data_IF_148563687424
#
_entry.id   IF_148563687424
#
_cell.length_a   1.000
_cell.length_b   1.000
_cell.length_c   1.000
_cell.angle_alpha   90.00
_cell.angle_beta   90.00
_cell.angle_gamma   90.00
#
_symmetry.space_group_name_H-M   'P 1'
#
loop_
_entity.id
_entity.type
_entity.pdbx_description
1 polymer ?
#
# COMPACT_ATOMS: atom_id res chain seq x y z
N UNK A 1 30.55 -4.53 2.82
CA UNK A 1 30.23 -3.94 4.03
C UNK A 1 30.00 -4.88 4.65
N UNK A 2 30.24 -5.58 6.16
CA UNK A 2 30.04 -6.44 7.37
C UNK A 2 28.74 -6.57 6.77
N UNK A 3 27.66 -7.37 7.19
CA UNK A 3 26.38 -7.32 7.60
C UNK A 3 26.05 -7.13 8.86
N UNK A 4 25.07 -6.44 9.47
CA UNK A 4 24.91 -5.92 10.53
C UNK A 4 24.04 -7.63 11.34
N UNK A 5 24.92 -8.42 13.23
CA UNK A 5 24.24 -8.79 13.28
C UNK A 5 23.19 -9.70 13.46
N UNK A 6 22.03 -8.66 13.44
CA UNK A 6 20.67 -8.66 14.06
C UNK A 6 19.91 -9.46 12.49
N UNK A 7 20.63 -9.09 11.31
CA UNK A 7 20.19 -9.67 10.25
C UNK A 7 21.01 -10.91 9.79
N UNK A 8 21.83 -11.04 10.58
CA UNK A 8 22.86 -12.85 10.08
C UNK A 8 21.63 -13.82 11.03
N UNK A 9 21.32 -12.70 12.30
CA UNK A 9 20.18 -13.93 12.77
C UNK A 9 19.00 -13.85 12.54
N UNK A 10 18.38 -13.20 12.04
CA UNK A 10 17.29 -12.59 11.72
C UNK A 10 16.77 -13.81 10.27
N UNK A 11 17.78 -14.03 9.64
CA UNK A 11 17.48 -14.72 8.25
C UNK A 11 18.40 -16.05 8.82
N UNK A 12 19.29 -16.37 9.49
CA UNK A 12 19.97 -17.80 10.38
C UNK A 12 21.15 -18.23 8.57
N UNK A 13 21.86 -16.73 8.65
CA UNK A 13 22.88 -16.58 7.72
C UNK A 13 23.83 -16.95 8.08
N UNK A 14 25.04 -17.74 7.43
CA UNK A 14 26.84 -17.72 7.90
C UNK A 14 27.09 -16.38 7.25
N UNK A 15 27.75 -15.33 8.60
CA UNK A 15 28.50 -14.16 8.23
C UNK A 15 29.75 -14.03 7.36
N UNK A 16 30.54 -15.55 7.29
CA UNK A 16 31.39 -15.20 6.32
C UNK A 16 30.98 -15.46 4.53
N UNK A 17 30.33 -15.86 4.97
CA UNK A 17 28.96 -16.23 3.44
C UNK A 17 28.60 -15.11 2.90
N UNK A 18 28.10 -14.09 3.93
CA UNK A 18 27.28 -13.18 3.65
C UNK A 18 27.98 -11.63 3.65
N UNK A 19 27.57 -10.80 2.13
CA UNK A 19 27.84 -9.58 1.65
C UNK A 19 26.75 -8.81 1.50
N UNK A 20 26.79 -7.11 1.95
CA UNK A 20 26.24 -6.24 1.54
C UNK A 20 26.87 -5.02 0.65
N UNK A 21 25.93 -4.92 -1.09
CA UNK A 21 26.29 -4.06 -1.72
C UNK A 21 24.88 -2.70 -1.73
N UNK A 22 25.09 -1.78 -2.05
CA UNK A 22 24.10 -0.65 -2.20
C UNK A 22 23.34 -1.41 -4.00
N UNK A 23 22.01 -1.29 -3.44
CA UNK A 23 21.37 -1.78 -4.40
C UNK A 23 20.81 -1.02 -5.51
N UNK A 24 21.16 0.35 -5.79
CA UNK A 24 20.77 1.35 -6.14
C UNK A 24 18.94 1.73 -5.95
N UNK A 25 18.82 2.73 -6.24
CA UNK A 25 17.33 3.23 -6.07
C UNK A 25 16.98 3.95 -4.58
N UNK A 26 16.02 4.63 -4.53
CA UNK A 26 15.84 5.62 -3.80
C UNK A 26 14.43 4.60 -3.25
N UNK A 27 14.35 4.23 -2.12
CA UNK A 27 12.92 4.15 -1.70
C UNK A 27 12.65 5.49 -1.21
N UNK A 28 10.84 5.10 -0.07
CA UNK A 28 10.58 6.41 0.40
C UNK A 28 11.52 7.35 0.83
N UNK A 29 11.76 8.93 1.12
CA UNK A 29 12.40 9.43 0.78
C UNK A 29 13.82 9.67 1.62
N UNK A 30 13.63 8.79 2.40
CA UNK A 30 15.06 8.78 3.72
C UNK A 30 15.31 7.40 3.75
N UNK A 31 14.91 6.46 2.91
CA UNK A 31 15.59 4.84 3.35
C UNK A 31 17.02 4.97 2.35
N UNK A 32 17.73 4.20 2.91
CA UNK A 32 19.01 3.67 1.82
C UNK A 32 18.45 2.07 1.65
N UNK A 33 19.03 1.98 0.66
CA UNK A 33 18.63 0.41 -0.21
C UNK A 33 19.76 -0.45 -0.70
N UNK A 34 19.89 -1.74 0.08
CA UNK A 34 20.92 -2.79 0.19
C UNK A 34 20.55 -3.79 -0.67
N UNK A 35 21.32 -4.57 -1.08
CA UNK A 35 21.46 -5.71 -1.52
C UNK A 35 22.00 -6.35 -0.93
N UNK A 36 22.03 -7.89 -0.25
CA UNK A 36 22.53 -8.41 0.94
C UNK A 36 22.57 -10.24 -0.55
N UNK A 37 23.74 -10.48 -0.25
CA UNK A 37 24.36 -11.90 -1.30
C UNK A 37 24.67 -12.73 0.13
N UNK A 38 24.11 -14.33 -0.21
CA UNK A 38 24.34 -14.86 0.54
C UNK A 38 25.33 -15.95 0.09
N UNK A 39 26.19 -17.13 -0.25
CA UNK A 39 26.57 -18.01 -0.84
C UNK A 39 26.11 -19.25 0.02
N UNK A 40 25.34 -20.12 -0.29
CA UNK A 40 24.97 -21.35 0.32
C UNK A 40 25.73 -22.50 0.06
N UNK A 41 25.73 -23.34 0.73
CA UNK A 41 26.61 -24.19 0.83
C UNK A 41 26.63 -25.76 -0.05
N UNK A 42 25.89 -25.10 -1.30
CA UNK A 42 25.85 -26.11 -2.13
C UNK A 42 26.41 -25.09 -3.24
N UNK A 43 26.86 -24.15 -3.17
CA UNK A 43 27.79 -23.29 -3.93
C UNK A 43 26.80 -21.87 -4.96
N UNK A 44 25.62 -22.01 -4.49
CA UNK A 44 24.74 -21.28 -5.02
C UNK A 44 24.40 -19.36 -4.25
N UNK A 45 23.76 -18.61 -4.88
CA UNK A 45 23.63 -17.31 -4.25
C UNK A 45 22.13 -17.46 -4.17
N UNK A 46 21.77 -16.69 -2.46
CA UNK A 46 20.66 -15.87 -2.13
C UNK A 46 20.53 -14.66 -1.88
N UNK A 47 19.64 -14.37 -2.84
CA UNK A 47 19.79 -12.59 -2.33
C UNK A 47 18.42 -12.12 -1.56
N UNK A 48 18.86 -10.61 -0.77
CA UNK A 48 17.72 -10.35 -0.34
C UNK A 48 17.80 -8.71 -0.86
N UNK A 49 17.04 -8.65 -0.42
CA UNK A 49 16.93 -6.51 -0.15
C UNK A 49 16.50 -5.92 1.34
N UNK A 50 17.25 -5.06 1.28
CA UNK A 50 17.19 -4.71 2.45
C UNK A 50 17.05 -2.78 2.51
N UNK A 51 15.79 -2.32 3.28
CA UNK A 51 15.99 -1.33 3.74
C UNK A 51 16.65 -0.79 4.93
N UNK A 52 16.96 0.22 5.33
CA UNK A 52 17.47 1.14 6.27
C UNK A 52 17.21 2.73 6.06
N UNK A 53 16.60 3.25 7.70
CA UNK A 53 16.45 4.00 7.79
C UNK A 53 17.00 4.35 9.33
N UNK A 54 17.19 5.86 10.04
CA UNK A 54 17.14 6.28 10.70
C UNK A 54 15.86 6.78 11.80
N UNK A 55 15.67 6.49 12.93
CA UNK A 55 14.40 7.04 14.01
C UNK A 55 13.72 6.61 14.02
N UNK A 56 12.08 6.63 14.82
CA UNK A 56 11.37 6.04 15.41
C UNK A 56 10.26 6.10 14.17
N UNK A 57 10.12 6.65 13.52
CA UNK A 57 9.45 6.94 12.10
C UNK A 57 9.48 5.42 10.94
N UNK A 58 11.04 5.35 10.96
CA UNK A 58 11.61 4.47 9.88
C UNK A 58 11.13 3.29 10.60
N UNK A 59 11.45 3.03 12.04
CA UNK A 59 10.66 1.50 12.98
C UNK A 59 9.22 1.49 12.34
N UNK A 60 8.24 2.59 12.75
CA UNK A 60 7.24 2.54 12.35
C UNK A 60 6.87 2.34 10.95
N UNK A 61 7.41 2.66 9.84
CA UNK A 61 7.59 2.50 8.65
C UNK A 61 7.80 0.85 7.91
N UNK A 62 8.48 0.47 8.59
CA UNK A 62 9.41 -0.94 8.13
C UNK A 62 8.45 -2.16 9.03
N UNK A 63 8.03 -2.05 10.02
CA UNK A 63 6.79 -2.55 10.64
C UNK A 63 5.91 -2.36 9.83
N UNK A 64 5.15 -1.84 9.51
CA UNK A 64 4.12 -1.23 8.55
C UNK A 64 4.36 -1.91 7.04
N UNK A 65 5.51 -1.74 6.80
CA UNK A 65 5.44 -2.45 5.23
C UNK A 65 5.94 -3.66 5.67
N UNK A 66 6.56 -4.50 6.47
CA UNK A 66 6.60 -6.13 6.98
C UNK A 66 5.36 -6.37 6.48
N UNK A 67 3.90 -6.13 7.84
CA UNK A 67 2.75 -6.77 7.80
C UNK A 67 2.02 -6.55 6.73
N UNK A 68 2.21 -5.39 5.73
CA UNK A 68 1.56 -5.25 4.52
C UNK A 68 1.81 -6.60 3.58
N UNK A 69 3.43 -6.33 2.83
CA UNK A 69 3.77 -7.50 2.64
C UNK A 69 3.62 -8.94 2.97
N UNK A 70 3.36 -9.56 3.73
CA UNK A 70 3.02 -10.53 4.68
C UNK A 70 1.33 -10.39 4.45
N UNK A 71 0.24 -9.28 4.67
CA UNK A 71 -0.42 -9.64 4.34
C UNK A 71 -0.85 -9.93 3.03
N UNK A 72 -0.08 -9.49 2.10
CA UNK A 72 -0.52 -9.46 0.65
C UNK A 72 0.24 -11.10 0.21
N UNK A 73 1.33 -11.43 0.58
CA UNK A 73 1.92 -12.49 0.23
C UNK A 73 1.10 -13.52 0.88
N UNK A 74 0.16 -13.31 1.86
CA UNK A 74 -0.22 -14.69 2.10
C UNK A 74 -1.70 -14.77 1.76
N UNK A 75 -2.49 -13.97 0.81
CA UNK A 75 -3.34 -13.91 0.05
C UNK A 75 -2.80 -13.85 -1.39
N UNK A 76 -1.92 -13.70 -2.20
CA UNK A 76 -0.98 -13.98 -3.49
C UNK A 76 0.21 -13.82 -3.34
N UNK A 77 0.82 -14.98 -3.42
CA UNK A 77 2.38 -15.43 -2.65
C UNK A 77 3.01 -14.71 -3.88
N UNK A 78 2.65 -14.98 -5.21
CA UNK A 78 3.30 -14.22 -6.36
C UNK A 78 2.85 -13.01 -7.09
N UNK A 79 2.36 -12.20 -5.98
CA UNK A 79 1.94 -10.72 -6.02
C UNK A 79 2.88 -9.75 -5.54
N UNK A 80 3.94 -9.93 -4.28
CA UNK A 80 4.86 -9.05 -3.90
C UNK A 80 5.41 -10.00 -3.27
N UNK A 81 7.05 -9.36 -2.65
CA UNK A 81 8.32 -10.50 -2.42
C UNK A 81 7.69 -10.40 -1.10
N UNK A 82 8.12 -11.56 0.06
CA UNK A 82 8.32 -12.25 1.25
C UNK A 82 8.85 -10.83 1.87
N UNK A 83 8.57 -10.24 3.01
CA UNK A 83 9.22 -10.02 4.34
C UNK A 83 9.26 -10.81 5.43
N UNK A 84 11.12 -11.05 5.53
CA UNK A 84 11.51 -11.99 6.08
C UNK A 84 11.62 -11.54 8.04
N UNK A 85 11.46 -10.11 7.81
CA UNK A 85 11.12 -9.15 9.58
C UNK A 85 11.78 -7.36 8.94
N UNK A 86 11.86 -7.29 10.48
CA UNK A 86 12.15 -5.92 10.80
C UNK A 86 12.78 -6.00 12.21
N UNK A 87 13.25 -4.58 12.36
CA UNK A 87 14.49 -4.86 13.73
C UNK A 87 15.41 -3.11 13.57
N UNK A 88 16.19 -3.51 14.59
CA UNK A 88 17.10 -2.29 15.06
C UNK A 88 18.62 -2.90 14.92
N UNK A 89 19.92 -2.29 14.02
CA UNK A 89 21.10 -2.98 13.72
C UNK A 89 21.38 -2.80 15.14
N UNK A 90 22.15 -4.19 15.85
CA UNK A 90 23.12 -4.05 16.70
C UNK A 90 23.88 -3.58 17.13
N UNK A 91 24.48 -3.13 16.01
CA UNK A 91 25.85 -2.00 16.29
C UNK A 91 25.25 -0.61 15.84
N UNK A 92 24.26 -0.21 16.11
CA UNK A 92 23.76 1.01 16.05
C UNK A 92 21.77 1.26 16.09
N UNK A 93 21.61 0.96 17.38
CA UNK A 93 20.16 0.97 17.93
C UNK A 93 19.21 1.80 17.10
N UNK A 94 19.80 3.30 16.78
CA UNK A 94 19.18 3.96 15.79
C UNK A 94 18.98 3.93 14.68
N UNK A 95 19.45 3.22 13.90
CA UNK A 95 19.52 2.40 12.61
C UNK A 95 17.90 1.08 12.58
N UNK A 96 17.04 1.34 11.95
CA UNK A 96 16.32 0.24 11.61
C UNK A 96 16.34 -0.54 10.44
N UNK A 97 16.09 -1.52 10.08
CA UNK A 97 15.78 -1.93 9.16
C UNK A 97 14.51 -2.76 8.54
N UNK A 98 14.06 -3.42 7.45
CA UNK A 98 13.62 -4.25 6.90
C UNK A 98 14.15 -4.99 5.49
N UNK A 99 13.95 -6.31 6.00
CA UNK A 99 14.48 -7.92 4.94
C UNK A 99 12.89 -8.44 4.01
N UNK A 100 13.48 -8.06 2.95
CA UNK A 100 12.39 -9.06 2.24
C UNK A 100 13.53 -9.79 0.69
N UNK A 101 12.45 -9.91 -0.07
CA UNK A 101 12.81 -11.14 -0.84
C UNK A 101 13.73 -9.85 -1.69
N UNK A 102 14.60 -10.22 -2.62
CA UNK A 102 15.22 -9.72 -3.94
C UNK A 102 14.30 -9.99 -4.87
N UNK A 103 13.86 -8.61 -5.70
CA UNK A 103 13.16 -8.29 -7.08
C UNK A 103 14.05 -8.68 -8.23
N UNK A 104 14.29 -9.33 -8.56
CA UNK A 104 15.21 -9.26 -10.11
C UNK A 104 14.14 -8.63 -11.18
N UNK A 105 13.98 -7.37 -11.49
CA UNK A 105 13.32 -6.45 -12.10
C UNK A 105 13.93 -6.30 -13.16
N UNK A 106 12.54 -7.20 -14.60
CA UNK A 106 13.43 -7.00 -15.97
C UNK A 106 12.83 -5.99 -16.67
N UNK A 107 12.92 -5.42 -17.96
CA UNK A 107 11.84 -4.23 -18.71
C UNK A 107 10.56 -4.63 -18.76
N UNK A 108 9.58 -3.98 -18.46
CA UNK A 108 8.05 -3.95 -18.67
C UNK A 108 8.30 -4.35 -20.05
N UNK A 109 8.75 -4.27 -21.10
CA UNK A 109 8.27 -4.92 -22.46
C UNK A 109 9.10 -6.08 -22.69
N UNK A 110 9.89 -7.14 -21.18
CA UNK A 110 10.07 -8.21 -21.28
C UNK A 110 9.11 -9.28 -21.82
N UNK A 111 9.17 -10.68 -22.29
CA UNK A 111 8.59 -11.33 -22.07
C UNK A 111 7.53 -11.90 -20.78
N UNK A 112 7.24 -11.54 -20.50
CA UNK A 112 6.24 -12.03 -19.27
C UNK A 112 5.94 -13.89 -19.41
N UNK A 113 6.06 -14.15 -18.59
CA UNK A 113 5.91 -15.74 -18.12
C UNK A 113 4.48 -16.11 -18.40
N UNK A 114 3.89 -17.23 -18.75
CA UNK A 114 2.56 -17.61 -18.79
C UNK A 114 1.73 -17.46 -17.01
N UNK A 115 2.40 -16.99 -16.50
CA UNK A 115 2.04 -16.06 -15.24
C UNK A 115 0.72 -15.69 -15.24
N UNK A 116 -0.33 -15.67 -14.56
CA UNK A 116 -1.59 -14.40 -14.28
C UNK A 116 -0.99 -13.03 -14.54
N UNK A 117 -2.00 -12.50 -15.11
CA UNK A 117 -1.57 -11.26 -15.11
C UNK A 117 -1.61 -10.29 -13.83
N UNK A 118 -1.23 -9.24 -13.96
CA UNK A 118 -1.03 -8.10 -12.70
C UNK A 118 -2.72 -7.71 -12.37
N UNK A 119 -3.66 -7.73 -13.29
CA UNK A 119 -5.23 -7.96 -12.78
C UNK A 119 -6.04 -8.82 -12.49
N UNK A 120 -5.63 -10.19 -12.70
CA UNK A 120 -5.91 -11.60 -12.02
C UNK A 120 -5.63 -11.50 -10.95
N UNK A 121 -4.48 -11.17 -10.55
CA UNK A 121 -3.40 -11.57 -9.23
C UNK A 121 -4.03 -10.23 -7.84
N UNK A 122 -4.61 -8.96 -8.51
CA UNK A 122 -5.00 -7.78 -7.73
C UNK A 122 -6.59 -8.25 -7.67
N UNK A 123 -7.32 -8.54 -8.36
CA UNK A 123 -8.54 -9.53 -8.15
C UNK A 123 -8.66 -10.26 -7.43
N UNK A 124 -7.83 -11.25 -7.38
CA UNK A 124 -7.70 -12.59 -6.28
C UNK A 124 -7.21 -12.06 -5.63
N UNK A 125 -6.57 -11.11 -5.16
CA UNK A 125 -6.30 -9.98 -3.51
C UNK A 125 -7.96 -9.55 -3.15
N UNK A 126 -8.08 -8.69 -3.45
CA UNK A 126 -9.62 -8.29 -3.96
C UNK A 126 -11.02 -8.74 -3.38
N UNK A 127 -10.41 -10.15 -3.56
CA UNK A 127 -11.74 -10.78 -3.68
C UNK A 127 -11.50 -12.00 -2.95
N UNK A 128 -9.88 -11.99 -1.88
CA UNK A 128 -9.63 -12.89 -0.50
C UNK A 128 -10.56 -11.98 0.51
N UNK A 129 -11.29 -12.67 1.45
CA UNK A 129 -11.61 -12.33 2.52
C UNK A 129 -10.19 -11.35 3.50
N UNK A 130 -10.56 -10.47 3.92
CA UNK A 130 -9.61 -10.45 4.71
C UNK A 130 -9.49 -11.05 6.80
N UNK A 131 -8.59 -11.89 7.43
CA UNK A 131 -9.13 -12.45 8.24
C UNK A 131 -9.63 -11.27 9.68
N UNK A 132 -10.30 -12.46 10.07
CA UNK A 132 -11.13 -11.59 11.63
C UNK A 132 -10.06 -11.52 12.27
N UNK A 133 -9.60 -9.75 12.71
CA UNK A 133 -8.72 -9.34 13.60
C UNK A 133 -8.66 -9.82 15.34
N UNK A 134 -7.75 -10.27 15.51
CA UNK A 134 -7.68 -10.71 17.38
C UNK A 134 -8.95 -9.76 18.33
N UNK A 135 -9.49 -10.48 18.92
CA UNK A 135 -10.88 -10.12 19.70
C UNK A 135 -12.11 -8.99 19.50
N UNK A 136 -12.01 -9.74 17.89
CA UNK A 136 -13.29 -9.59 17.36
C UNK A 136 -13.96 -10.56 16.81
N UNK A 137 -15.64 -10.55 16.81
CA UNK A 137 -16.46 -11.58 16.26
C UNK A 137 -16.59 -11.75 14.92
N UNK A 138 -15.90 -10.69 13.91
CA UNK A 138 -16.30 -10.48 12.04
C UNK A 138 -15.30 -9.79 12.08
N UNK A 139 -14.84 -9.78 10.55
CA UNK A 139 -13.88 -8.83 9.52
C UNK A 139 -14.55 -7.45 9.74
N UNK A 140 -13.26 -6.62 10.13
CA UNK A 140 -13.37 -5.03 10.26
C UNK A 140 -11.86 -4.50 9.22
N UNK A 141 -12.69 -3.37 9.35
CA UNK A 141 -11.48 -2.13 8.36
C UNK A 141 -11.23 -1.86 8.99
N UNK A 142 -9.35 -1.36 8.53
CA UNK A 142 -8.49 -1.49 9.69
C UNK A 142 -7.11 -1.64 9.14
N UNK A 143 -6.06 -2.17 9.81
CA UNK A 143 -5.04 -2.72 10.05
C UNK A 143 -4.58 -3.30 11.36
N UNK A 144 -3.42 -4.50 11.69
CA UNK A 144 -2.99 -4.68 12.76
C UNK A 144 -2.29 -3.82 13.32
N UNK A 145 -1.20 -2.78 12.51
CA UNK A 145 -0.56 -2.49 12.68
C UNK A 145 -0.45 -0.79 12.02
N UNK A 146 0.10 0.15 12.53
CA UNK A 146 0.33 1.79 11.40
C UNK A 146 0.96 1.38 10.10
N UNK A 147 0.71 1.42 8.80
CA UNK A 147 1.36 1.65 7.86
C UNK A 147 1.54 3.12 7.51
N UNK A 148 2.17 3.00 6.29
CA UNK A 148 2.70 4.65 5.90
C UNK A 148 2.49 4.54 4.54
N UNK A 149 1.78 5.78 3.59
CA UNK A 149 1.64 5.92 2.60
C UNK A 149 2.89 6.87 2.28
N UNK A 150 3.81 7.06 1.84
CA UNK A 150 5.41 7.22 2.21
C UNK A 150 5.17 7.96 3.22
N UNK A 151 5.94 8.91 3.44
CA UNK A 151 5.93 9.03 4.92
C UNK A 151 5.31 9.77 5.97
N UNK A 152 4.02 9.75 5.25
CA UNK A 152 2.52 10.01 6.45
C UNK A 152 2.29 8.51 6.91
N UNK A 153 1.73 8.64 8.07
CA UNK A 153 1.70 7.32 8.98
C UNK A 153 0.05 7.12 8.97
N UNK A 154 -0.54 6.01 8.93
CA UNK A 154 -1.98 5.73 8.39
C UNK A 154 -2.77 5.73 9.64
N UNK A 155 -3.71 6.12 10.13
CA UNK A 155 -4.45 5.71 11.13
C UNK A 155 -5.05 4.19 10.66
N UNK A 156 -5.09 3.36 11.63
CA UNK A 156 -5.77 2.10 11.16
C UNK A 156 -6.42 1.34 12.20
N UNK A 157 -6.86 2.27 13.41
CA UNK A 157 -7.84 1.63 14.25
C UNK A 157 -8.74 0.87 13.63
N UNK A 158 -9.24 -0.44 14.08
CA UNK A 158 -10.49 -1.10 13.47
C UNK A 158 -11.68 0.11 13.65
N UNK A 159 -12.49 -0.48 12.28
CA UNK A 159 -14.25 0.28 12.37
C UNK A 159 -15.00 -0.88 11.50
N UNK A 160 -16.54 -1.13 12.32
CA UNK A 160 -16.74 -2.06 11.38
C UNK A 160 -17.68 -1.68 10.18
N UNK A 161 -17.70 -0.05 9.92
CA UNK A 161 -18.48 0.57 8.98
C UNK A 161 -17.46 1.05 8.25
N UNK A 162 -17.25 0.81 6.47
CA UNK A 162 -16.14 1.24 5.69
C UNK A 162 -16.42 3.07 5.49
N UNK A 163 -17.56 3.75 5.44
CA UNK A 163 -17.91 4.83 5.56
C UNK A 163 -17.17 5.08 6.87
N UNK A 164 -16.99 5.32 7.59
CA UNK A 164 -16.51 5.93 9.18
C UNK A 164 -15.17 5.72 9.17
N UNK A 165 -14.75 4.42 8.74
CA UNK A 165 -12.82 4.53 8.35
C UNK A 165 -12.69 5.23 7.41
N UNK A 166 -12.94 5.71 6.63
CA UNK A 166 -12.80 6.14 5.09
C UNK A 166 -13.50 7.93 5.86
N UNK A 167 -13.97 8.52 6.16
CA UNK A 167 -14.10 9.68 7.36
C UNK A 167 -13.16 10.08 7.99
N UNK A 168 -12.95 8.90 8.84
CA UNK A 168 -12.50 9.46 10.39
C UNK A 168 -10.53 9.25 10.07
N UNK A 169 -10.29 7.73 9.51
CA UNK A 169 -9.07 7.45 9.78
C UNK A 169 -8.60 7.71 8.11
N UNK A 170 -9.19 7.82 6.80
CA UNK A 170 -7.99 8.63 5.72
C UNK A 170 -8.50 10.26 6.15
N UNK A 171 -9.56 10.53 5.65
CA UNK A 171 -9.96 11.97 4.67
C UNK A 171 -9.68 12.90 6.17
N UNK A 172 -10.18 12.81 7.41
CA UNK A 172 -9.82 13.68 8.76
C UNK A 172 -8.39 13.69 9.31
N UNK A 173 -8.06 12.44 9.29
CA UNK A 173 -7.03 12.22 9.46
C UNK A 173 -5.86 12.78 8.90
N UNK A 174 -6.08 12.66 7.14
CA UNK A 174 -4.59 13.09 6.25
C UNK A 174 -4.96 14.50 6.09
N UNK A 175 -5.80 15.12 6.85
CA UNK A 175 -6.48 16.98 7.04
C UNK A 175 -5.52 16.77 8.24
N UNK A 176 -5.36 16.61 9.21
CA UNK A 176 -4.87 17.39 10.29
C UNK A 176 -3.41 16.64 9.91
N UNK A 177 -2.97 15.83 9.12
CA UNK A 177 -1.10 15.88 8.77
C UNK A 177 -0.94 17.40 8.01
N UNK A 178 -2.02 17.20 7.34
CA UNK A 178 -1.67 18.30 5.99
C UNK A 178 -1.71 20.00 6.98
N UNK A 179 -2.80 19.99 8.03
CA UNK A 179 -2.48 21.09 8.69
C UNK A 179 -1.11 21.23 9.61
N UNK A 180 -0.45 20.32 10.04
CA UNK A 180 0.81 20.00 10.60
C UNK A 180 1.83 20.78 9.66
N UNK A 181 2.12 20.38 8.59
CA UNK A 181 2.93 19.87 7.57
C UNK A 181 2.97 21.37 7.20
N UNK A 182 1.55 22.01 6.59
CA UNK A 182 1.53 23.27 5.79
C UNK A 182 0.67 24.68 6.09
N UNK A 183 0.30 24.12 7.42
CA UNK A 183 -0.65 25.35 7.75
C UNK A 183 -1.71 24.92 8.11
N UNK A 184 -2.43 25.71 8.83
CA UNK A 184 -3.77 25.97 8.71
C UNK A 184 -4.89 26.46 7.09
N UNK A 185 -5.73 25.67 7.12
CA UNK A 185 -6.58 26.27 5.32
C UNK A 185 -7.91 25.70 5.72
N UNK A 186 -8.47 27.57 6.17
CA UNK A 186 -9.90 26.93 6.40
C UNK A 186 -10.78 26.70 5.01
N UNK A 187 -10.62 26.76 4.10
CA UNK A 187 -11.07 26.67 2.71
C UNK A 187 -11.04 25.24 2.44
N UNK A 188 -9.89 24.37 2.24
CA UNK A 188 -9.40 23.23 2.26
C UNK A 188 -10.25 22.59 3.36
N UNK A 189 -10.25 22.81 4.94
CA UNK A 189 -10.41 21.88 6.07
C UNK A 189 -12.24 22.06 6.05
N UNK A 190 -12.86 23.26 5.48
CA UNK A 190 -14.61 22.94 5.13
C UNK A 190 -14.65 21.91 4.39
N UNK A 191 -14.16 22.07 3.16
CA UNK A 191 -14.43 21.10 1.96
C UNK A 191 -14.05 19.29 2.60
N UNK A 192 -13.00 18.84 3.47
CA UNK A 192 -12.70 18.03 3.92
C UNK A 192 -14.14 17.36 4.95
N UNK A 193 -14.03 18.82 5.76
CA UNK A 193 -15.15 18.20 6.75
C UNK A 193 -16.82 18.31 6.37
N UNK A 194 -17.12 18.46 5.16
CA UNK A 194 -18.10 18.60 4.52
C UNK A 194 -17.99 17.23 4.01
N UNK A 195 -16.94 16.69 3.32
CA UNK A 195 -17.31 15.84 2.31
C UNK A 195 -17.07 14.36 3.45
N UNK A 196 -16.21 14.30 4.56
CA UNK A 196 -16.39 13.32 5.25
C UNK A 196 -17.80 13.14 5.72
N UNK A 197 -18.55 14.17 6.21
CA UNK A 197 -20.08 14.28 6.87
C UNK A 197 -20.71 13.57 6.06
N UNK A 198 -21.27 14.40 4.64
CA UNK A 198 -21.78 14.31 4.10
C UNK A 198 -21.72 13.20 2.76
N UNK A 199 -20.80 13.67 2.24
CA UNK A 199 -20.67 12.72 0.65
C UNK A 199 -20.34 11.32 0.86
N UNK A 200 -19.62 11.17 1.82
CA UNK A 200 -18.34 9.98 2.18
C UNK A 200 -20.20 8.74 2.76
N UNK A 201 -21.01 9.29 4.06
CA UNK A 201 -21.68 8.31 4.46
C UNK A 201 -23.20 8.73 3.11
N UNK A 202 -23.49 9.35 2.21
CA UNK A 202 -24.00 9.10 1.01
C UNK A 202 -23.55 8.23 -0.25
N UNK A 203 -22.26 8.11 -0.10
CA UNK A 203 -22.01 7.12 -1.18
C UNK A 203 -21.65 6.04 -0.53
N UNK A 204 -20.74 6.02 0.49
CA UNK A 204 -20.02 4.40 1.19
C UNK A 204 -21.35 3.78 2.17
N UNK A 205 -21.88 4.83 2.69
CA UNK A 205 -23.17 4.27 3.80
C UNK A 205 -23.54 2.74 3.56
N UNK A 206 -23.40 2.10 4.95
CA UNK A 206 -23.54 0.63 5.00
C UNK A 206 -25.19 0.41 4.44
N UNK A 207 -26.27 1.05 4.70
CA UNK A 207 -27.43 1.25 3.95
C UNK A 207 -27.91 1.05 2.65
N UNK A 208 -26.41 2.07 2.00
CA UNK A 208 -26.78 2.33 0.66
C UNK A 208 -25.86 1.37 -0.11
N UNK A 209 -24.47 1.87 -0.42
CA UNK A 209 -23.33 0.38 -1.35
C UNK A 209 -23.99 -0.42 -1.08
N UNK A 210 -23.68 -1.32 -1.99
CA UNK A 210 -23.54 -2.59 -2.00
C UNK A 210 -25.43 -3.10 -1.73
N UNK A 211 -25.90 -2.14 -2.15
CA UNK A 211 -27.95 -2.30 -2.12
C UNK A 211 -28.31 -2.92 -0.59
N UNK A 212 -27.05 -2.48 0.74
CA UNK A 212 -27.57 -2.24 1.85
C UNK A 212 -26.63 -3.44 2.59
N UNK A 213 -26.16 -4.38 1.42
CA UNK A 213 -25.32 -5.57 2.21
C UNK A 213 -23.89 -5.04 1.99
N UNK A 214 -23.45 -5.44 3.88
CA UNK A 214 -22.06 -5.27 4.39
C UNK A 214 -21.27 -6.04 3.40
N UNK A 215 -20.39 -4.45 2.75
CA UNK A 215 -18.96 -4.90 2.39
C UNK A 215 -17.89 -5.90 3.23
N UNK A 216 -17.31 -6.50 2.13
CA UNK A 216 -16.26 -7.45 2.70
C UNK A 216 -14.55 -7.01 2.55
N UNK A 217 -13.97 -6.91 3.93
CA UNK A 217 -13.02 -5.84 3.71
C UNK A 217 -12.02 -7.38 3.32
N UNK A 218 -10.84 -6.19 2.64
CA UNK A 218 -10.35 -7.12 1.63
C UNK A 218 -8.88 -6.47 1.69
N UNK A 219 -8.14 -6.99 1.75
CA UNK A 219 -6.25 -6.68 2.02
C UNK A 219 -6.32 -5.82 0.62
N UNK A 220 -6.08 -4.46 0.41
CA UNK A 220 -5.68 -3.65 -0.65
C UNK A 220 -3.44 -3.23 -0.38
N UNK A 221 -3.06 -3.10 -1.77
CA UNK A 221 -2.12 -2.91 -1.53
C UNK A 221 -2.07 -1.31 -0.73
N UNK A 222 -3.03 -0.56 -1.09
CA UNK A 222 -2.78 1.01 -0.55
C UNK A 222 -1.96 1.62 -0.90
N UNK A 223 -1.35 1.74 -1.98
CA UNK A 223 -0.51 2.68 -2.85
C UNK A 223 -0.18 2.41 -4.31
N UNK A 224 -0.63 1.47 -4.49
CA UNK A 224 -0.85 0.68 -6.62
C UNK A 224 -0.84 1.98 -7.27
N UNK A 225 0.41 2.46 -7.67
CA UNK A 225 0.74 3.29 -8.54
C UNK A 225 1.78 2.75 -9.64
N UNK A 226 2.06 3.37 -11.13
CA UNK A 226 2.53 3.39 -11.67
C UNK A 226 4.48 3.04 -11.71
N UNK A 227 4.65 3.44 -10.52
CA UNK A 227 5.93 3.09 -9.53
C UNK A 227 6.24 1.95 -8.62
N UNK A 228 5.43 1.47 -8.07
CA UNK A 228 4.77 0.25 -7.29
C UNK A 228 4.83 -1.07 -8.00
N UNK A 229 4.83 -1.39 -9.13
CA UNK A 229 4.38 -2.19 -9.90
C UNK A 229 5.38 -2.51 -10.96
N UNK A 230 6.26 -3.39 -11.74
CA UNK A 230 6.84 -4.13 -12.11
C UNK A 230 6.65 -5.16 -13.10
N UNK A 231 7.86 -5.59 -13.61
CA UNK A 231 8.09 -7.14 -14.31
C UNK A 231 9.29 -7.46 -13.82
N UNK A 232 9.18 -8.85 -12.95
CA UNK A 232 10.24 -9.43 -12.30
C UNK A 232 10.27 -11.00 -11.87
N UNK A 233 11.48 -11.65 -11.24
CA UNK A 233 11.60 -12.71 -10.43
C UNK A 233 11.50 -12.46 -9.14
N UNK A 234 10.65 -13.09 -8.54
CA UNK A 234 10.74 -12.38 -6.28
C UNK A 234 11.90 -13.58 -5.73
N UNK A 235 12.85 -13.45 -5.55
CA UNK A 235 14.04 -14.14 -4.84
C UNK A 235 14.89 -14.89 -6.19
N UNK A 236 15.64 -15.51 -4.92
CA UNK A 236 16.65 -16.37 -5.87
C UNK A 236 16.32 -17.57 -6.78
N UNK A 237 14.81 -18.38 -6.33
CA UNK A 237 14.01 -19.34 -7.10
C UNK A 237 13.94 -19.22 -8.95
N UNK A 238 14.14 -20.10 -9.50
CA UNK A 238 14.22 -20.30 -10.80
C UNK A 238 12.86 -20.02 -11.29
N UNK A 239 12.40 -19.27 -12.23
CA UNK A 239 11.17 -18.64 -12.72
C UNK A 239 11.09 -18.07 -14.18
N UNK A 240 9.83 -17.50 -14.65
CA UNK A 240 10.00 -16.44 -15.55
C UNK A 240 9.39 -15.46 -15.16
N UNK A 241 10.02 -13.94 -15.47
CA UNK A 241 9.41 -12.93 -14.90
C UNK A 241 7.49 -13.11 -15.06
N UNK A 242 7.05 -12.22 -13.83
CA UNK A 242 5.78 -12.33 -14.08
C UNK A 242 6.02 -10.97 -13.38
N UNK A 243 4.19 -10.09 -13.45
CA UNK A 243 4.11 -8.71 -12.81
C UNK A 243 4.21 -9.07 -11.24
N UNK A 244 5.12 -7.84 -10.94
CA UNK A 244 5.20 -7.33 -9.42
C UNK A 244 5.03 -6.28 -8.65
N UNK A 245 4.03 -6.47 -7.19
CA UNK A 245 4.39 -4.90 -6.42
C UNK A 245 4.94 -4.81 -5.61
N UNK A 246 5.19 -3.82 -5.20
CA UNK A 246 6.11 -3.24 -3.79
C UNK A 246 6.24 -2.40 -2.94
N UNK A 247 6.00 -2.46 -1.95
CA UNK A 247 6.30 -1.02 -1.64
C UNK A 247 4.81 -0.41 -1.06
N UNK A 248 3.73 -1.60 0.08
CA UNK A 248 2.63 -1.44 0.09
C UNK A 248 2.01 -0.21 1.16
N UNK A 249 1.04 0.06 1.49
CA UNK A 249 0.96 0.72 2.22
C UNK A 249 -0.33 0.41 2.82
N UNK A 250 -0.64 -1.03 3.17
CA UNK A 250 -1.96 -1.75 3.02
C UNK A 250 -2.92 -1.35 4.02
N UNK A 251 -4.22 -1.77 3.85
CA UNK A 251 -5.16 -1.67 4.49
C UNK A 251 -6.21 -3.00 4.53
N UNK A 252 -7.02 -2.93 5.81
CA UNK A 252 -8.58 -3.80 5.05
C UNK A 252 -9.16 -2.96 4.42
N UNK A 253 -10.29 -3.00 3.63
CA UNK A 253 -10.63 -2.00 2.95
C UNK A 253 -11.78 -2.28 2.18
N UNK A 254 -12.36 -1.78 1.62
CA UNK A 254 -12.92 -1.43 0.01
C UNK A 254 -12.39 -2.08 -0.88
N UNK A 255 -12.84 -2.81 -1.99
CA UNK A 255 -11.46 -3.03 -3.04
C UNK A 255 -11.32 -1.94 -3.63
N UNK A 256 -12.63 -1.29 -4.22
CA UNK A 256 -12.66 -0.22 -5.11
C UNK A 256 -11.94 1.10 -4.61
N UNK A 257 -11.48 0.72 -3.26
CA UNK A 257 -10.05 1.86 -2.84
C UNK A 257 -8.62 2.08 -3.27
N UNK A 258 -8.40 0.91 -4.11
CA UNK A 258 -7.08 0.67 -4.58
C UNK A 258 -7.34 1.22 -5.91
N UNK A 259 -8.12 1.28 -6.64
CA UNK A 259 -8.47 2.08 -7.86
C UNK A 259 -8.28 3.90 -7.63
N UNK A 260 -8.55 4.12 -6.73
CA UNK A 260 -8.15 5.49 -6.87
C UNK A 260 -7.02 5.74 -6.90
N UNK A 261 -5.95 5.26 -6.38
CA UNK A 261 -4.55 6.04 -6.47
C UNK A 261 -4.13 5.17 -8.01
N UNK A 262 -4.49 3.87 -8.27
CA UNK A 262 -4.42 3.72 -9.71
C UNK A 262 -4.78 4.30 -10.87
N UNK A 263 -5.71 5.29 -10.90
CA UNK A 263 -5.43 6.56 -11.78
C UNK A 263 -4.59 7.44 -11.74
N UNK A 264 -4.09 7.84 -10.75
CA UNK A 264 -2.59 8.44 -10.79
C UNK A 264 -1.16 8.32 -11.37
N UNK A 265 -0.66 9.65 -11.98
CA UNK A 265 0.60 9.18 -12.48
C UNK A 265 0.79 8.08 -13.59
N UNK A 266 0.36 8.27 -14.35
CA UNK A 266 -0.17 7.50 -15.80
C UNK A 266 -1.14 6.33 -15.64
N UNK A 267 -1.42 5.65 -14.35
CA UNK A 267 -2.09 5.10 -14.05
C UNK A 267 -2.01 3.44 -14.41
N UNK A 268 -2.85 2.67 -14.82
CA UNK A 268 -3.27 1.30 -15.05
C UNK A 268 -4.24 1.64 -16.59
N UNK A 269 -3.91 0.73 -17.49
CA UNK A 269 -4.37 1.00 -18.80
C UNK A 269 -6.21 0.11 -18.76
N UNK A 270 -6.84 0.76 -20.52
CA UNK A 270 -8.32 -0.19 -20.44
C UNK A 270 -8.55 -1.52 -20.31
N UNK A 271 -7.81 -1.82 -21.40
CA UNK A 271 -7.49 -3.48 -20.93
C UNK A 271 -7.05 -4.44 -19.49
N UNK A 272 -6.35 -3.75 -18.77
CA UNK A 272 -6.44 -4.10 -16.99
C UNK A 272 -7.48 -3.84 -16.62
N UNK A 273 -8.43 -2.95 -16.31
CA UNK A 273 -9.08 -2.96 -15.53
C UNK A 273 -10.40 -3.27 -16.43
N UNK A 274 -10.62 -3.52 -17.25
CA UNK A 274 -11.59 -4.21 -17.84
C UNK A 274 -11.41 -5.86 -17.57
N UNK A 275 -10.33 -6.19 -17.50
CA UNK A 275 -10.18 -8.12 -17.04
C UNK A 275 -10.09 -7.92 -15.81
N UNK A 276 -9.69 -7.15 -15.04
CA UNK A 276 -9.81 -6.90 -13.31
C UNK A 276 -11.63 -6.72 -13.07
N UNK A 277 -12.76 -5.92 -13.62
CA UNK A 277 -13.90 -6.09 -12.95
C UNK A 277 -14.40 -7.55 -13.73
N UNK A 278 -14.14 -7.98 -14.95
CA UNK A 278 -14.72 -9.70 -15.00
C UNK A 278 -14.53 -10.27 -14.10
N UNK A 279 -13.49 -10.34 -12.76
CA UNK A 279 -13.10 -10.69 -11.55
C UNK A 279 -13.48 -10.74 -10.58
N UNK A 280 -13.40 -8.96 -9.96
CA UNK A 280 -13.92 -8.36 -9.19
C UNK A 280 -14.87 -7.34 -10.20
N UNK A 281 -16.16 -7.90 -9.58
CA UNK A 281 -17.22 -6.90 -10.28
C UNK A 281 -16.82 -5.26 -9.26
N UNK A 282 -17.90 -4.39 -10.03
CA UNK A 282 -18.19 -3.32 -9.48
C UNK A 282 -19.03 -3.02 -8.64
N UNK A 283 -18.46 -2.41 -7.22
CA UNK A 283 -19.93 -2.37 -6.09
C UNK A 283 -21.18 -2.02 -6.81
N UNK A 284 -21.96 -2.03 -6.17
CA UNK A 284 -23.41 -1.42 -6.51
C UNK A 284 -24.03 0.24 -5.36
N UNK A 285 -24.00 1.31 -6.09
CA UNK A 285 -24.44 0.54 -7.05
C UNK A 285 -23.84 1.63 -8.53
N UNK A 286 -23.85 0.24 -9.47
CA UNK A 286 -22.65 0.72 -10.82
C UNK A 286 -22.75 2.03 -11.20
N UNK A 287 -23.73 2.41 -11.16
CA UNK A 287 -23.94 4.05 -11.66
C UNK A 287 -22.99 5.35 -10.43
N UNK A 288 -23.03 4.58 -9.46
CA UNK A 288 -21.55 5.94 -8.83
C UNK A 288 -20.52 5.33 -8.61
N UNK A 289 -20.07 4.68 -9.10
CA UNK A 289 -18.69 3.62 -9.29
C UNK A 289 -17.32 4.56 -9.49
N UNK A 290 -17.73 5.47 -10.49
CA UNK A 290 -16.74 6.46 -10.98
C UNK A 290 -16.70 7.82 -10.07
N UNK A 291 -17.42 7.81 -9.11
CA UNK A 291 -17.56 8.50 -7.90
C UNK A 291 -16.75 8.28 -6.92
N UNK A 292 -17.51 6.95 -6.83
CA UNK A 292 -16.46 6.53 -5.17
C UNK A 292 -15.14 6.39 -5.82
N UNK A 293 -14.69 5.72 -6.73
CA UNK A 293 -13.08 6.05 -7.22
C UNK A 293 -12.70 7.23 -7.12
N UNK A 294 -13.32 8.01 -7.38
CA UNK A 294 -12.86 10.05 -7.44
C UNK A 294 -12.47 10.10 -5.75
N UNK A 295 -13.56 9.63 -5.46
CA UNK A 295 -13.69 10.15 -3.64
C UNK A 295 -12.42 9.36 -3.18
N UNK A 296 -12.05 8.07 -3.44
CA UNK A 296 -10.49 7.23 -2.93
C UNK A 296 -9.24 8.23 -3.71
N UNK A 297 -9.66 8.54 -4.75
CA UNK A 297 -8.45 9.18 -5.14
C UNK A 297 -8.26 10.75 -4.50
N UNK A 298 -8.78 11.21 -4.17
CA UNK A 298 -8.96 12.35 -3.01
C UNK A 298 -8.28 12.26 -1.91
N UNK A 299 -8.09 11.20 -1.13
CA UNK A 299 -7.12 10.52 -0.13
C UNK A 299 -6.16 10.85 -0.88
N UNK A 300 -4.97 10.27 -1.61
CA UNK A 300 -3.96 10.58 -2.62
C UNK A 300 -3.59 11.95 -2.48
N UNK A 301 -4.57 13.18 -3.14
CA UNK A 301 -3.97 14.32 -3.58
C UNK A 301 -4.35 14.84 -2.02
N UNK A 302 -4.61 14.76 -1.18
CA UNK A 302 -4.83 15.31 0.20
C UNK A 302 -3.20 14.88 0.46
N UNK A 303 -2.93 13.29 0.70
CA UNK A 303 -1.59 12.68 1.11
C UNK A 303 -0.10 13.72 0.64
N UNK A 304 -0.34 12.96 -0.90
CA UNK A 304 0.46 14.46 -1.35
C UNK A 304 0.51 15.67 -1.27
N UNK A 305 -0.45 16.39 -0.87
CA UNK A 305 -0.45 17.51 -0.39
C UNK A 305 0.13 18.16 0.77
N UNK A 306 0.17 16.93 2.11
CA UNK A 306 0.89 16.76 3.26
C UNK A 306 2.29 16.51 3.06
N UNK A 307 2.14 15.90 2.23
CA UNK A 307 3.95 15.77 2.04
C UNK A 307 4.63 16.61 1.29
N UNK A 308 4.11 16.88 0.13
CA UNK A 308 4.79 18.08 -1.02
C UNK A 308 4.18 19.59 -1.16
N UNK A 309 3.05 19.72 -0.56
CA UNK A 309 2.54 20.87 -0.36
C UNK A 309 1.59 21.19 -2.50
N UNK A 310 2.03 22.39 -2.40
CA UNK A 310 1.84 22.82 -4.08
C UNK A 310 0.86 22.57 -4.89
N UNK A 311 0.70 22.23 -5.91
CA UNK A 311 -0.26 21.47 -6.90
C UNK A 311 -1.61 20.43 -5.89
N UNK A 312 -1.15 19.95 -5.67
CA UNK A 312 -1.89 19.08 -5.05
C UNK A 312 -2.96 18.89 -4.35
N UNK A 313 -3.52 20.35 -3.70
CA UNK A 313 -3.83 20.77 -2.93
C UNK A 313 -5.39 21.31 -4.13
N UNK A 314 -5.00 21.52 -5.15
CA UNK A 314 -5.77 21.91 -6.81
C UNK A 314 -7.03 20.97 -6.97
N UNK A 315 -5.78 19.59 -7.15
CA UNK A 315 -6.58 18.12 -7.28
C UNK A 315 -7.56 18.23 -6.41
N UNK A 316 -7.03 18.02 -5.14
CA UNK A 316 -8.12 17.96 -4.20
C UNK A 316 -9.20 18.61 -3.46
N UNK A 317 -9.26 19.71 -4.35
CA UNK A 317 -10.16 20.45 -3.96
C UNK A 317 -11.13 20.57 -4.81
N UNK A 318 -10.56 20.43 -6.27
CA UNK A 318 -11.42 20.25 -7.83
C UNK A 318 -12.38 18.78 -7.41
N UNK A 319 -11.64 17.75 -6.61
CA UNK A 319 -12.70 16.33 -6.26
C UNK A 319 -13.45 16.72 -5.18
N UNK A 320 -13.63 17.30 -4.75
CA UNK A 320 -14.47 17.55 -3.14
C UNK A 320 -15.70 18.66 -3.94
N UNK A 321 -15.32 19.70 -4.61
CA UNK A 321 -16.53 19.96 -4.89
C UNK A 321 -17.43 19.86 -5.81
N UNK A 322 -16.70 18.71 -6.73
CA UNK A 322 -17.33 18.41 -7.92
C UNK A 322 -18.31 16.96 -6.87
N UNK A 323 -17.66 15.91 -5.99
CA UNK A 323 -18.98 15.45 -5.51
C UNK A 323 -19.38 16.08 -4.18
N UNK A 324 -19.08 17.27 -4.02
CA UNK A 324 -20.26 18.05 -2.95
C UNK A 324 -21.06 18.69 -3.24
N UNK A 325 -21.28 18.83 -4.48
CA UNK A 325 -22.36 19.39 -5.65
C UNK A 325 -23.00 18.44 -6.43
N UNK A 326 -22.74 17.17 -6.19
CA UNK A 326 -23.50 15.78 -6.62
C UNK A 326 -24.26 15.49 -4.95
N UNK A 327 -23.77 15.33 -4.25
CA UNK A 327 -23.82 14.61 -2.62
C UNK A 327 -24.09 14.99 -1.52
N UNK A 328 -23.62 16.38 -1.79
CA UNK A 328 -23.57 17.07 -0.37
C UNK A 328 -24.51 18.20 0.10
N UNK A 329 -25.73 17.97 -0.44
CA UNK A 329 -26.82 18.50 0.06
C UNK A 329 -27.62 17.63 1.16
#
# INVERSE_FOLDING_TARGET
>A
MKVDPAIIELLGLDAENTTVSSAGGGGCSSASTSKITCKLKDGTEKHFFMKTAKGREAEVMFEGEHASLNAINSAVPSLCPQSFGHGSFSSNTSTSFLVTDFLNLTSRSAQKSKAPSLAVKLAKLHTTPAPIPEGYDKRMFGFPVTTCCGDTPQENGYKSSWADFYAENRLRFILRQSEKSNGSDKELHNLVETTASKVVPRLLGDDHINGGKRLTPVVVHGDLWSGNASVGVIGSKGGGAEDVVYDPSACYAHSEYELGIMKMFGGFGGSFLKEYHELCPKTEPVNEYEDRVRLYELYHHLNHYAIFGGGYRSGAVSIMRTLIQKYGK
#
